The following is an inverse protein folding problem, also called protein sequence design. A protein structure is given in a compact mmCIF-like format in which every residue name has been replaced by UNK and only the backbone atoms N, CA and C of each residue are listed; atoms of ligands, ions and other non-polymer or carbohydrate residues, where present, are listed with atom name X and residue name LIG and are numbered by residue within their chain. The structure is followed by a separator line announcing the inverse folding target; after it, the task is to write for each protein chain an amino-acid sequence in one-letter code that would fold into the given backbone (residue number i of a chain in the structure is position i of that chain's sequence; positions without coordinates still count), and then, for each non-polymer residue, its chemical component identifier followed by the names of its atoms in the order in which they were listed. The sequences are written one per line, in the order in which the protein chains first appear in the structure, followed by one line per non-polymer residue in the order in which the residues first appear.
data_IF_748193446137
#
_entry.id   IF_748193446137
#
_cell.length_a   1.000
_cell.length_b   1.000
_cell.length_c   1.000
_cell.angle_alpha   90.00
_cell.angle_beta   90.00
_cell.angle_gamma   90.00
#
_symmetry.space_group_name_H-M   'P 1'
#
loop_
_entity.id
_entity.type
_entity.pdbx_description
1 polymer ?
#
# COMPACT_ATOMS: atom_id res chain seq x y z
N UNK A 1 1.47 4.36 19.76
CA UNK A 1 0.26 4.34 18.76
C UNK A 1 0.85 4.37 17.55
N UNK A 2 0.92 3.74 16.67
CA UNK A 2 1.30 3.87 15.28
C UNK A 2 0.41 5.02 14.58
N UNK A 3 1.12 5.62 13.57
CA UNK A 3 -0.18 6.60 12.91
C UNK A 3 -1.28 5.91 12.17
N UNK A 4 -0.71 4.90 11.46
CA UNK A 4 -1.63 4.12 10.84
C UNK A 4 -3.08 3.96 11.47
N UNK A 5 -2.73 3.38 12.50
CA UNK A 5 -3.88 2.58 13.43
C UNK A 5 -4.61 3.67 13.71
N UNK A 6 -4.06 4.89 14.36
CA UNK A 6 -5.02 6.39 15.05
C UNK A 6 -5.57 7.09 13.61
N UNK A 7 -5.22 6.83 12.31
CA UNK A 7 -5.62 6.95 11.13
C UNK A 7 -7.16 6.44 10.78
N UNK A 8 -6.65 5.23 10.98
CA UNK A 8 -7.73 3.90 10.67
C UNK A 8 -9.19 4.45 11.28
N UNK A 9 -8.83 4.48 12.92
CA UNK A 9 -9.93 4.85 13.77
C UNK A 9 -10.84 5.76 13.29
N UNK A 10 -9.98 7.03 13.09
CA UNK A 10 -10.58 8.37 12.70
C UNK A 10 -11.68 8.49 11.55
N UNK A 11 -11.05 7.62 10.87
CA UNK A 11 -12.15 7.15 9.11
C UNK A 11 -13.05 6.00 9.33
N UNK A 12 -13.06 5.18 10.78
CA UNK A 12 -13.94 4.26 10.41
C UNK A 12 -15.24 4.81 11.04
N UNK A 13 -16.58 4.12 10.59
CA UNK A 13 -17.77 4.37 11.17
C UNK A 13 -17.75 3.50 12.55
N UNK A 14 -18.11 3.83 13.83
CA UNK A 14 -18.86 2.98 14.62
C UNK A 14 -19.71 2.07 14.66
N UNK A 15 -20.57 2.33 13.73
CA UNK A 15 -21.80 1.43 13.65
C UNK A 15 -21.46 0.05 13.05
N UNK A 16 -21.01 0.47 11.74
CA UNK A 16 -20.38 -0.77 10.75
C UNK A 16 -19.04 -1.36 10.64
N UNK A 17 -18.39 0.19 12.05
CA UNK A 17 -16.75 -0.71 11.86
C UNK A 17 -15.99 -1.11 11.28
N UNK A 18 -16.49 -0.08 9.70
CA UNK A 18 -16.01 -0.20 8.46
C UNK A 18 -15.69 1.58 8.15
N UNK A 19 -14.52 1.53 6.63
CA UNK A 19 -14.58 2.83 6.27
C UNK A 19 -15.87 3.35 6.46
N UNK A 20 -15.86 4.56 6.20
CA UNK A 20 -17.09 5.63 5.78
C UNK A 20 -17.45 5.27 4.76
N UNK A 21 -18.58 5.07 4.25
CA UNK A 21 -19.61 5.50 3.08
C UNK A 21 -20.44 6.62 3.09
N UNK A 22 -20.85 7.24 2.09
CA UNK A 22 -20.96 8.60 2.07
C UNK A 22 -21.79 9.02 3.72
N UNK A 23 -20.24 9.49 4.40
CA UNK A 23 -20.13 10.07 5.70
C UNK A 23 -21.21 11.27 5.87
N UNK A 24 -21.76 10.70 6.56
CA UNK A 24 -22.85 12.27 7.25
C UNK A 24 -22.39 12.63 8.12
N UNK A 25 -22.34 14.19 8.80
CA UNK A 25 -22.28 14.22 10.07
C UNK A 25 -23.34 14.84 11.03
N UNK A 26 -23.86 14.38 12.36
CA UNK A 26 -25.12 14.75 12.89
C UNK A 26 -24.80 16.04 13.45
N UNK A 27 -25.92 16.49 14.39
CA UNK A 27 -26.22 17.98 15.20
C UNK A 27 -24.72 17.98 16.46
N UNK A 28 -24.38 16.61 16.88
CA UNK A 28 -23.34 16.66 18.05
C UNK A 28 -21.76 16.47 17.07
N UNK A 29 -21.85 16.82 15.72
CA UNK A 29 -20.75 16.90 15.16
C UNK A 29 -20.10 14.92 14.90
N UNK A 30 -20.47 14.07 15.31
CA UNK A 30 -19.81 12.93 15.41
C UNK A 30 -20.38 12.39 13.87
N UNK A 31 -20.03 11.57 13.16
CA UNK A 31 -20.13 11.18 11.41
C UNK A 31 -20.58 9.86 11.48
N UNK A 32 -21.00 9.41 10.86
CA UNK A 32 -21.56 7.95 10.42
C UNK A 32 -21.96 7.83 8.78
N UNK A 33 -21.81 6.80 8.90
CA UNK A 33 -21.93 6.24 6.83
C UNK A 33 -24.03 6.51 6.93
N UNK A 34 -24.45 7.21 5.98
CA UNK A 34 -25.49 7.86 5.43
C UNK A 34 -26.86 6.78 6.02
N UNK A 35 -26.34 5.00 5.38
CA UNK A 35 -27.28 4.20 6.01
C UNK A 35 -27.52 3.34 6.69
N UNK A 36 -26.03 3.55 7.65
CA UNK A 36 -25.91 3.28 9.22
C UNK A 36 -26.50 4.47 10.22
N UNK A 37 -26.58 5.67 10.01
CA UNK A 37 -27.51 6.51 11.23
C UNK A 37 -28.80 6.39 11.05
N UNK A 38 -29.07 6.57 9.17
CA UNK A 38 -30.88 6.14 8.73
C UNK A 38 -31.02 4.71 9.56
N UNK A 39 -30.51 3.54 9.17
CA UNK A 39 -31.11 2.75 9.68
C UNK A 39 -30.87 2.55 11.49
N UNK A 40 -29.97 2.87 12.15
CA UNK A 40 -29.96 3.18 13.62
C UNK A 40 -31.52 3.83 14.14
N UNK A 41 -32.32 5.23 13.40
CA UNK A 41 -32.26 6.11 14.09
C UNK A 41 -33.92 5.60 13.27
N UNK A 42 -34.49 4.50 12.88
CA UNK A 42 -35.60 3.65 11.92
C UNK A 42 -36.03 4.81 11.54
N UNK A 43 -37.18 4.27 10.70
CA UNK A 43 -38.27 4.69 10.06
C UNK A 43 -39.07 5.59 10.24
N UNK A 44 -39.28 5.79 11.82
CA UNK A 44 -41.07 6.08 12.25
C UNK A 44 -40.25 8.02 12.72
N UNK A 45 -41.02 8.72 12.81
CA UNK A 45 -40.82 10.25 13.02
C UNK A 45 -40.45 10.22 14.13
N UNK A 46 -40.43 9.58 15.50
CA UNK A 46 -39.82 10.14 16.57
C UNK A 46 -38.97 10.86 16.94
N UNK A 47 -39.82 11.80 17.81
CA UNK A 47 -38.96 13.26 17.91
C UNK A 47 -37.22 12.97 18.71
N UNK A 48 -37.02 11.66 19.14
CA UNK A 48 -36.18 11.69 20.09
C UNK A 48 -34.94 10.63 19.50
N UNK A 49 -33.77 11.05 18.80
CA UNK A 49 -33.26 10.19 18.48
C UNK A 49 -31.80 10.35 18.98
N UNK A 50 -31.34 9.96 19.80
CA UNK A 50 -29.74 9.83 19.91
C UNK A 50 -28.77 9.42 19.14
N UNK A 51 -27.64 10.26 19.64
CA UNK A 51 -26.27 9.65 18.41
C UNK A 51 -25.73 9.18 19.32
N UNK A 52 -25.40 7.52 18.84
CA UNK A 52 -25.18 6.24 19.23
C UNK A 52 -23.55 6.26 19.83
N UNK A 53 -22.49 7.34 19.51
CA UNK A 53 -21.72 7.56 19.86
C UNK A 53 -21.39 8.45 21.42
N UNK A 54 -22.59 9.11 21.49
CA UNK A 54 -22.06 10.26 22.53
C UNK A 54 -23.32 10.22 23.09
N UNK A 55 -24.11 9.35 22.83
CA UNK A 55 -25.62 9.62 22.83
C UNK A 55 -26.60 10.98 23.68
N UNK A 56 -25.79 11.95 22.72
CA UNK A 56 -26.38 12.87 23.25
C UNK A 56 -27.58 13.35 22.08
N UNK A 57 -28.69 14.01 22.67
CA UNK A 57 -29.87 13.97 21.77
C UNK A 57 -29.56 15.02 20.63
N UNK A 58 -30.23 14.49 19.80
CA UNK A 58 -30.88 15.19 18.73
C UNK A 58 -32.20 16.07 18.56
N UNK A 59 -32.49 17.06 18.23
CA UNK A 59 -33.55 17.60 18.28
C UNK A 59 -34.12 17.20 16.92
N UNK A 60 -33.66 17.02 16.24
CA UNK A 60 -34.09 16.64 14.65
C UNK A 60 -33.39 15.93 14.29
N UNK A 61 -33.61 15.44 13.02
CA UNK A 61 -32.57 13.96 11.94
C UNK A 61 -32.11 15.07 10.83
N UNK A 62 -31.05 16.03 11.42
CA UNK A 62 -30.14 16.55 10.51
C UNK A 62 -28.59 15.40 10.14
N UNK A 63 -28.63 15.16 8.97
CA UNK A 63 -27.83 14.93 8.18
C UNK A 63 -27.01 15.65 7.50
N UNK A 64 -25.99 15.81 7.73
CA UNK A 64 -25.43 16.88 6.75
C UNK A 64 -24.12 16.43 6.08
N UNK A 65 -24.06 15.39 4.76
CA UNK A 65 -23.11 15.06 3.97
C UNK A 65 -21.75 15.75 4.00
N UNK A 66 -20.78 15.07 4.75
CA UNK A 66 -19.70 15.32 4.74
C UNK A 66 -18.68 14.99 4.03
N UNK A 67 -18.25 15.68 2.80
CA UNK A 67 -17.78 15.46 1.45
C UNK A 67 -16.02 14.97 1.60
N UNK A 68 -15.74 16.12 2.54
CA UNK A 68 -14.26 16.31 3.22
C UNK A 68 -13.61 15.03 3.61
N UNK A 69 -14.41 14.29 5.02
CA UNK A 69 -14.05 12.97 5.09
C UNK A 69 -14.40 11.95 4.01
N UNK A 70 -15.43 12.14 3.36
CA UNK A 70 -15.41 10.77 2.11
C UNK A 70 -14.06 11.13 1.43
N UNK A 71 -13.76 12.24 1.12
CA UNK A 71 -12.47 12.66 0.19
C UNK A 71 -10.91 11.92 0.93
N UNK A 72 -11.52 12.02 2.42
CA UNK A 72 -10.19 11.63 3.78
C UNK A 72 -10.24 10.19 3.26
N UNK A 73 -11.27 9.45 3.28
CA UNK A 73 -11.28 8.38 3.36
C UNK A 73 -10.66 7.54 2.28
N UNK A 74 -11.04 8.09 1.03
CA UNK A 74 -10.31 7.59 -0.19
C UNK A 74 -9.05 7.56 -0.08
N UNK A 75 -8.43 8.80 0.21
CA UNK A 75 -6.97 9.29 -0.26
C UNK A 75 -6.50 7.88 0.79
N UNK A 76 -6.71 8.00 2.07
CA UNK A 76 -6.25 7.02 3.24
C UNK A 76 -5.95 5.51 2.31
N UNK A 77 -6.97 5.24 1.85
CA UNK A 77 -7.39 3.66 1.07
C UNK A 77 -6.67 3.71 0.17
N UNK A 78 -6.30 4.68 -0.73
CA UNK A 78 -4.76 4.85 -1.87
C UNK A 78 -3.41 4.72 -0.91
N UNK A 79 -3.32 5.59 0.21
CA UNK A 79 -2.57 5.30 0.88
C UNK A 79 -1.99 3.77 1.22
N UNK A 80 -3.13 3.34 2.06
CA UNK A 80 -3.31 1.79 2.92
C UNK A 80 -2.73 0.89 1.41
N UNK A 81 -2.75 1.37 -0.02
CA UNK A 81 -2.96 0.20 -0.74
C UNK A 81 -1.05 0.33 -1.78
N UNK A 82 -0.87 1.47 -1.29
CA UNK A 82 0.39 1.84 -1.84
C UNK A 82 1.54 1.22 -0.66
N UNK A 83 0.71 1.80 0.34
CA UNK A 83 1.91 0.90 1.36
C UNK A 83 2.18 -0.83 0.95
N UNK A 84 0.70 -0.99 0.99
CA UNK A 84 1.16 -2.57 0.35
C UNK A 84 1.20 -2.94 -0.87
N UNK A 85 0.81 -2.05 -2.18
CA UNK A 85 1.27 -2.98 -3.39
C UNK A 85 3.20 -2.30 -2.96
N UNK A 86 3.61 -1.03 -2.35
CA UNK A 86 5.04 -0.99 -2.18
C UNK A 86 5.76 -1.87 -1.64
N UNK A 87 5.00 -2.75 -1.00
CA UNK A 87 5.00 -4.38 -0.32
C UNK A 87 5.21 -5.58 -0.88
N UNK A 88 4.02 -5.07 -1.72
CA UNK A 88 3.78 -6.76 -2.71
C UNK A 88 4.55 -6.68 -3.71
N UNK A 89 5.27 -5.70 -4.73
CA UNK A 89 6.21 -5.55 -5.35
C UNK A 89 7.58 -5.82 -4.99
N UNK A 90 7.86 -5.40 -3.49
CA UNK A 90 8.78 -6.08 -2.95
C UNK A 90 9.22 -7.35 -2.49
N UNK A 91 10.41 -8.29 -3.86
CA UNK A 91 10.60 -9.31 -2.90
C UNK A 91 11.47 -9.19 -1.70
N UNK A 92 11.17 -10.06 -0.45
CA UNK A 92 11.64 -9.97 1.16
C UNK A 92 12.63 -11.14 0.98
N UNK A 93 13.84 -10.74 1.59
CA UNK A 93 14.74 -11.32 2.33
C UNK A 93 14.37 -12.80 2.93
N UNK A 94 14.21 -14.44 2.41
CA UNK A 94 13.82 -15.17 3.58
C UNK A 94 14.13 -15.57 5.02
N UNK A 95 15.52 -15.08 4.81
CA UNK A 95 16.02 -15.14 6.55
C UNK A 95 15.95 -13.97 7.41
N UNK A 96 15.75 -12.45 6.91
CA UNK A 96 15.77 -11.60 7.54
C UNK A 96 14.46 -10.78 7.48
N UNK A 97 13.27 -10.98 6.40
CA UNK A 97 11.89 -10.10 6.29
C UNK A 97 12.08 -8.90 6.28
N UNK A 98 13.35 -8.48 5.28
CA UNK A 98 13.92 -7.21 5.43
C UNK A 98 13.42 -7.03 3.20
N UNK A 99 13.07 -6.20 2.70
CA UNK A 99 13.51 -6.05 1.52
C UNK A 99 14.71 -5.98 0.53
N UNK A 100 15.01 -6.98 -0.23
CA UNK A 100 16.10 -6.86 -1.22
C UNK A 100 15.98 -5.67 -2.07
N UNK A 101 17.26 -4.99 -1.64
CA UNK A 101 17.28 -3.79 -2.72
C UNK A 101 18.62 -3.99 -3.37
N UNK A 102 19.96 -4.42 -2.72
CA UNK A 102 20.82 -5.23 -3.29
C UNK A 102 21.20 -6.01 -3.78
N UNK A 103 22.01 -6.05 -4.89
CA UNK A 103 22.57 -7.30 -5.88
C UNK A 103 24.02 -7.50 -5.11
N UNK A 104 24.19 -8.41 -5.25
CA UNK A 104 25.72 -8.97 -4.56
C UNK A 104 26.14 -9.28 -5.96
N UNK A 105 27.63 -8.77 -6.41
CA UNK A 105 27.62 -9.25 -7.98
C UNK A 105 28.67 -10.54 -7.98
N UNK A 106 29.07 -10.84 -6.90
CA UNK A 106 30.33 -12.00 -6.24
C UNK A 106 28.77 -13.27 -6.54
N UNK A 107 28.35 -13.26 -5.40
CA UNK A 107 27.06 -14.36 -5.12
C UNK A 107 25.76 -14.33 -6.43
N UNK A 108 25.91 -13.16 -7.14
CA UNK A 108 25.00 -12.90 -8.08
C UNK A 108 23.46 -13.22 -7.89
N UNK A 109 23.40 -12.73 -6.91
CA UNK A 109 22.01 -12.62 -5.84
C UNK A 109 21.81 -11.38 -5.38
N UNK A 110 19.82 -11.00 -5.31
CA UNK A 110 19.63 -9.99 -4.17
C UNK A 110 19.74 -9.95 -3.07
N UNK A 111 20.19 -9.31 -2.20
CA UNK A 111 20.61 -8.88 -0.80
C UNK A 111 20.14 -8.14 0.36
N UNK A 112 19.20 -7.97 1.23
CA UNK A 112 18.94 -7.48 2.00
C UNK A 112 19.96 -6.55 2.66
N UNK A 113 19.67 -5.17 3.49
CA UNK A 113 20.61 -4.49 4.14
C UNK A 113 21.35 -5.39 5.37
N UNK A 114 20.62 -6.11 5.45
CA UNK A 114 21.44 -6.92 6.88
C UNK A 114 22.11 -8.01 6.37
N UNK A 115 21.83 -8.12 4.98
CA UNK A 115 22.48 -9.30 4.73
C UNK A 115 23.54 -8.95 4.25
N UNK A 116 23.77 -7.56 3.93
CA UNK A 116 25.58 -6.96 3.19
C UNK A 116 26.53 -7.33 4.01
N UNK A 117 25.69 -6.64 5.74
CA UNK A 117 27.21 -6.50 6.67
C UNK A 117 27.26 -7.98 7.08
N UNK A 118 26.33 -8.84 6.78
CA UNK A 118 26.90 -10.30 7.28
C UNK A 118 28.11 -11.26 6.92
N UNK A 119 28.90 -11.68 7.25
CA UNK A 119 30.48 -12.19 7.00
C UNK A 119 30.74 -12.81 5.47
N UNK A 120 29.06 -13.39 4.99
CA UNK A 120 28.88 -14.08 4.00
C UNK A 120 29.22 -12.92 2.69
N UNK A 121 29.07 -11.90 3.10
CA UNK A 121 28.74 -10.72 1.67
C UNK A 121 29.15 -9.12 1.93
N UNK A 122 29.92 -9.29 3.08
CA UNK A 122 30.54 -8.03 3.36
C UNK A 122 31.58 -7.41 2.83
N UNK A 123 32.03 -8.53 2.28
CA UNK A 123 33.64 -8.02 1.22
C UNK A 123 32.85 -8.29 0.14
N UNK A 124 32.01 -8.53 -0.44
CA UNK A 124 31.78 -8.97 -1.94
C UNK A 124 31.32 -7.93 -1.99
N UNK A 125 31.46 -6.96 -3.58
CA UNK A 125 30.67 -5.99 -4.53
C UNK A 125 29.48 -5.73 -4.50
N UNK A 126 28.71 -4.68 -3.87
CA UNK A 126 27.29 -4.24 -3.74
C UNK A 126 26.59 -3.31 -5.15
N UNK A 127 25.78 -3.85 -5.56
CA UNK A 127 25.02 -2.48 -5.88
C UNK A 127 23.56 -2.76 -5.81
N UNK A 128 23.14 -1.65 -6.00
CA UNK A 128 21.43 -1.02 -5.84
C UNK A 128 21.00 -2.08 -6.55
N UNK A 129 20.03 -2.87 -6.83
CA UNK A 129 19.31 -3.76 -8.22
C UNK A 129 18.84 -2.81 -9.15
N UNK A 130 18.40 -1.86 -8.94
CA UNK A 130 17.82 -1.02 -10.37
C UNK A 130 18.67 -0.30 -10.99
N UNK A 131 20.21 -0.50 -10.54
CA UNK A 131 21.71 0.25 -11.28
C UNK A 131 22.11 -0.99 -12.06
N UNK A 132 22.05 -2.23 -11.11
CA UNK A 132 22.76 -3.76 -12.00
C UNK A 132 21.43 -3.89 -12.83
N UNK A 133 20.36 -3.43 -12.77
CA UNK A 133 19.15 -3.42 -14.05
C UNK A 133 19.45 -2.61 -15.29
N UNK A 134 20.11 -1.31 -15.17
CA UNK A 134 20.44 -0.66 -16.06
C UNK A 134 21.86 -0.95 -16.80
N UNK A 135 22.41 -1.93 -16.63
CA UNK A 135 23.34 -2.42 -17.12
C UNK A 135 23.12 -3.40 -18.02
N UNK A 136 22.17 -3.75 -17.97
CA UNK A 136 21.55 -5.08 -18.85
C UNK A 136 20.80 -4.19 -19.90
N UNK A 137 20.40 -3.02 -19.92
CA UNK A 137 19.44 -2.31 -20.89
C UNK A 137 20.52 -2.03 -22.01
N UNK A 138 21.52 -1.25 -21.18
CA UNK A 138 22.86 -0.98 -22.72
C UNK A 138 23.54 -2.28 -23.71
N UNK A 139 23.40 -3.33 -22.77
CA UNK A 139 24.08 -4.15 -23.44
C UNK A 139 23.05 -5.53 -24.35
N UNK A 140 21.79 -4.30 -24.31
CA UNK A 140 21.02 -5.71 -25.50
C UNK A 140 20.67 -4.60 -26.61
N UNK A 141 21.33 -3.98 -27.01
CA UNK A 141 21.62 -3.14 -28.05
C UNK A 141 21.84 -4.08 -29.58
N UNK A 142 21.00 -4.17 -30.67
CA UNK A 142 21.64 -4.63 -31.35
C UNK A 142 23.13 -4.84 -31.82
N UNK A 143 24.20 -5.47 -31.82
CA UNK A 143 25.61 -5.71 -32.18
C UNK A 143 26.41 -6.02 -30.96
N UNK A 144 25.83 -6.41 -29.79
CA UNK A 144 27.11 -7.07 -28.29
C UNK A 144 26.30 -7.83 -27.98
N UNK A 145 26.29 -9.29 -28.07
CA UNK A 145 26.19 -10.33 -27.49
C UNK A 145 27.35 -10.77 -27.02
N UNK A 146 27.30 -10.64 -25.56
CA UNK A 146 28.58 -11.11 -24.56
C UNK A 146 27.36 -11.38 -23.08
N UNK A 147 26.92 -12.62 -23.35
CA UNK A 147 26.69 -12.99 -22.29
C UNK A 147 27.60 -13.45 -21.25
N UNK A 148 27.19 -12.48 -20.20
CA UNK A 148 27.52 -13.14 -19.18
C UNK A 148 26.82 -13.75 -18.06
N UNK A 149 27.32 -14.66 -17.51
CA UNK A 149 27.19 -15.94 -16.39
C UNK A 149 25.43 -16.03 -16.51
N UNK A 150 25.19 -17.34 -16.49
CA UNK A 150 23.30 -17.49 -16.65
C UNK A 150 22.82 -17.42 -15.39
N UNK A 151 21.81 -16.46 -15.35
CA UNK A 151 20.97 -16.28 -14.32
C UNK A 151 20.31 -14.19 -14.08
N UNK A 152 20.66 -13.39 -15.59
CA UNK A 152 20.04 -12.25 -15.37
C UNK A 152 18.46 -12.06 -15.46
N UNK A 153 18.23 -12.99 -15.80
CA UNK A 153 16.51 -13.67 -15.09
C UNK A 153 15.74 -12.94 -13.71
N UNK A 154 16.37 -13.34 -12.75
CA UNK A 154 15.89 -12.81 -11.58
C UNK A 154 15.98 -11.06 -11.25
N UNK A 155 16.83 -10.67 -11.98
CA UNK A 155 16.94 -9.23 -12.06
C UNK A 155 15.69 -8.74 -12.47
N UNK A 156 15.40 -9.18 -13.69
CA UNK A 156 14.15 -8.45 -14.39
C UNK A 156 12.90 -8.90 -13.34
N UNK A 157 12.73 -9.94 -13.09
CA UNK A 157 11.39 -10.39 -12.20
C UNK A 157 11.25 -10.14 -10.83
N UNK A 158 12.47 -9.17 -10.06
CA UNK A 158 12.30 -7.99 -9.26
C UNK A 158 11.90 -6.83 -8.99
N UNK A 159 12.15 -6.14 -10.22
CA UNK A 159 12.07 -4.64 -10.28
C UNK A 159 10.23 -4.80 -10.80
N UNK A 160 9.62 -5.27 -10.93
CA UNK A 160 8.16 -5.38 -11.40
C UNK A 160 7.79 -4.85 -12.42
N UNK A 161 8.28 -5.08 -13.43
CA UNK A 161 8.42 -4.51 -14.55
C UNK A 161 6.77 -4.48 -15.07
N UNK A 162 6.08 -3.83 -15.70
CA UNK A 162 4.66 -3.77 -16.23
C UNK A 162 4.83 -4.24 -17.38
N UNK A 163 3.60 -5.65 -17.05
CA UNK A 163 3.87 -6.92 -18.00
C UNK A 163 3.39 -6.40 -19.48
N UNK A 164 3.37 -4.74 -19.72
CA UNK A 164 3.52 -4.10 -21.21
C UNK A 164 4.54 -3.93 -21.85
N UNK A 165 6.13 -4.46 -20.53
CA UNK A 165 7.02 -4.13 -21.57
C UNK A 165 7.76 -5.74 -22.12
N UNK A 166 7.05 -6.54 -21.21
CA UNK A 166 7.83 -8.06 -21.48
C UNK A 166 7.14 -8.28 -22.97
N UNK A 167 6.47 -7.81 -23.82
CA UNK A 167 6.13 -8.34 -25.14
C UNK A 167 7.10 -7.95 -25.95
N UNK A 168 8.81 -7.06 -25.74
CA UNK A 168 9.41 -7.11 -26.29
C UNK A 168 11.16 -7.93 -25.94
N UNK A 169 10.42 -8.64 -25.04
CA UNK A 169 11.79 -9.64 -24.81
C UNK A 169 11.42 -11.15 -24.94
N UNK A 170 10.27 -11.81 -25.68
CA UNK A 170 9.68 -12.86 -25.95
C UNK A 170 9.66 -13.24 -27.45
N UNK A 171 9.92 -12.53 -28.17
CA UNK A 171 10.49 -13.14 -29.94
C UNK A 171 11.77 -12.63 -30.07
N UNK A 172 12.65 -13.74 -29.29
CA UNK A 172 13.55 -14.24 -30.39
C UNK A 172 13.92 -15.46 -29.77
#
# INVERSE_FOLDING_TARGET
MHPLETLQREITCSICLSYFKEPVSIDCGHNFCQSCITQCWGRSDDENTSCPQCRRWSRKRSFRPNRELGNVVEVAKRLRLEAATSLAGQRLCEKHQEPLKLFCEEDETPVCVICRESRAHKAHPMLPIEEAAQDYKVRASPGAVRLGPLKTLQIIALIGFRKDTLATYLFI
#
